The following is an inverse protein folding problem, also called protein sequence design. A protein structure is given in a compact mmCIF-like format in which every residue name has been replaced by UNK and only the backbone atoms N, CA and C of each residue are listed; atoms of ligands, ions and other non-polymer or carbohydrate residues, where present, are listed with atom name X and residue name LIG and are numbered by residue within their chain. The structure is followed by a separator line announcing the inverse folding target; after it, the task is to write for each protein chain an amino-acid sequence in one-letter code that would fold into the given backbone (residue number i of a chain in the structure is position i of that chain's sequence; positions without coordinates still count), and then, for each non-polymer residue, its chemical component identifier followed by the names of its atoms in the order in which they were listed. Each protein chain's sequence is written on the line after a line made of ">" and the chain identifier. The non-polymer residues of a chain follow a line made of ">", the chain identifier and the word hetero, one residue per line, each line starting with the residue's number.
data_IF_182789513424
#
_entry.id   IF_182789513424
#
_cell.length_a   1.000
_cell.length_b   1.000
_cell.length_c   1.000
_cell.angle_alpha   90.00
_cell.angle_beta   90.00
_cell.angle_gamma   90.00
#
_symmetry.space_group_name_H-M   'P 1'
#
loop_
_entity.id
_entity.type
_entity.pdbx_description
1 polymer ?
#
# COMPACT_ATOMS: atom_id res chain seq x y z
N UNK A 1 4.07 10.82 -4.45
CA UNK A 1 3.81 9.64 -5.18
C UNK A 1 3.62 8.58 -4.20
N UNK A 2 2.67 8.73 -3.41
CA UNK A 2 2.74 7.88 -1.89
C UNK A 2 3.15 6.15 -2.44
N UNK A 3 2.15 5.86 -3.46
CA UNK A 3 2.35 4.52 -3.59
C UNK A 3 3.64 4.21 -4.42
N UNK A 4 4.51 4.85 -5.02
CA UNK A 4 5.24 4.63 -5.85
C UNK A 4 6.51 4.79 -4.76
N UNK A 5 6.25 5.06 -3.17
CA UNK A 5 7.15 5.69 -2.02
C UNK A 5 7.16 4.36 -1.38
N UNK A 6 5.74 3.38 -1.37
CA UNK A 6 5.49 2.36 -0.74
C UNK A 6 6.17 1.29 -1.63
N UNK A 7 5.79 1.31 -3.05
CA UNK A 7 6.08 0.12 -3.98
C UNK A 7 7.75 -0.06 -4.01
N UNK A 8 8.15 0.82 -4.08
CA UNK A 8 10.09 1.10 -3.71
C UNK A 8 10.22 0.20 -2.91
N UNK A 9 9.63 1.19 -1.06
CA UNK A 9 10.43 0.24 -0.07
C UNK A 9 10.39 -0.92 -0.22
N UNK A 10 8.96 -1.57 -0.26
CA UNK A 10 8.60 -3.19 -0.66
C UNK A 10 9.61 -3.33 -1.19
N UNK A 11 10.37 -3.51 -2.67
CA UNK A 11 10.70 -4.22 -3.75
C UNK A 11 12.43 -4.08 -2.84
N UNK A 12 12.81 -2.64 -2.00
CA UNK A 12 14.22 -2.89 -1.49
C UNK A 12 14.20 -4.32 -0.74
N UNK A 13 13.06 -4.01 0.48
CA UNK A 13 13.31 -4.94 1.68
C UNK A 13 12.72 -6.92 0.94
N UNK A 14 12.51 -6.60 -0.09
CA UNK A 14 12.22 -8.31 -1.29
C UNK A 14 10.88 -8.89 -1.09
N UNK A 15 10.51 -7.51 -0.78
CA UNK A 15 8.80 -7.51 -1.08
C UNK A 15 8.25 -6.77 -2.07
N UNK A 16 7.37 -8.19 -2.44
CA UNK A 16 6.77 -7.19 -3.77
C UNK A 16 4.54 -7.04 -3.42
N UNK A 17 4.26 -5.99 -4.05
CA UNK A 17 2.43 -5.55 -3.50
C UNK A 17 1.89 -5.69 -4.70
N UNK A 18 0.68 -7.26 -4.19
CA UNK A 18 0.40 -8.03 -5.16
C UNK A 18 -1.60 -7.31 -5.27
N UNK A 19 -1.55 -6.24 -4.48
CA UNK A 19 -2.95 -5.50 -4.63
C UNK A 19 -3.01 -5.30 -6.47
N UNK A 20 -4.70 -5.07 -6.78
CA UNK A 20 -4.75 -5.06 -7.94
C UNK A 20 -4.92 -3.37 -8.01
N UNK A 21 -4.63 -2.91 -9.12
CA UNK A 21 -4.85 -1.30 -9.64
C UNK A 21 -5.55 -0.56 -9.21
N UNK A 22 -6.78 -1.15 -8.96
CA UNK A 22 -7.89 -1.02 -8.38
C UNK A 22 -8.07 -0.73 -6.80
N UNK A 23 -8.15 -1.64 -6.48
CA UNK A 23 -7.75 -1.83 -4.94
C UNK A 23 -6.64 -0.67 -4.53
N UNK A 24 -5.32 -0.58 -5.11
CA UNK A 24 -4.28 0.55 -4.88
C UNK A 24 -4.87 1.95 -5.20
N UNK A 25 -5.68 2.22 -6.25
CA UNK A 25 -6.22 3.65 -6.33
C UNK A 25 -7.13 3.69 -4.85
N UNK A 26 -8.36 2.91 -4.58
CA UNK A 26 -8.67 2.38 -3.55
C UNK A 26 -8.17 3.66 -2.26
N UNK A 27 -7.03 2.47 -1.74
CA UNK A 27 -6.85 3.05 -0.62
C UNK A 27 -5.73 3.76 -0.45
N UNK A 28 -4.97 4.42 -1.88
CA UNK A 28 -4.29 5.78 -1.80
C UNK A 28 -6.09 7.10 -1.73
N UNK A 29 -6.83 6.72 -2.19
CA UNK A 29 -7.69 7.72 -1.92
C UNK A 29 -8.08 7.79 -0.53
N UNK A 30 -8.64 6.80 -0.19
CA UNK A 30 -8.78 6.66 1.94
C UNK A 30 -7.17 7.32 2.03
N UNK A 31 -6.30 6.95 1.83
CA UNK A 31 -5.23 8.28 2.68
C UNK A 31 -5.39 9.15 2.47
N UNK A 32 -5.38 9.69 1.02
CA UNK A 32 -5.44 11.06 0.94
C UNK A 32 -6.59 11.88 1.38
N UNK A 33 -7.90 11.00 1.85
CA UNK A 33 -9.03 11.55 2.52
C UNK A 33 -8.79 11.39 3.59
N UNK A 34 -7.75 11.47 4.37
CA UNK A 34 -7.84 10.78 5.58
C UNK A 34 -9.14 9.86 6.34
N UNK A 35 -9.22 8.77 5.53
CA UNK A 35 -10.00 7.83 5.87
C UNK A 35 -9.96 6.89 6.46
N UNK A 36 -8.24 6.63 6.16
CA UNK A 36 -7.88 5.30 7.40
C UNK A 36 -6.67 5.91 8.06
N UNK A 37 -6.09 5.18 8.92
CA UNK A 37 -4.96 5.42 9.65
C UNK A 37 -4.13 4.89 9.02
N UNK A 38 -2.68 5.24 9.57
CA UNK A 38 -1.71 5.21 9.10
C UNK A 38 -1.53 2.97 9.85
N UNK A 39 -2.15 2.48 10.91
CA UNK A 39 -2.26 1.52 11.05
C UNK A 39 -3.00 0.37 10.29
N UNK A 40 -4.51 1.48 10.19
CA UNK A 40 -4.77 0.45 8.97
C UNK A 40 -4.30 0.20 7.46
N UNK A 41 -3.88 0.77 7.28
CA UNK A 41 -3.07 1.16 5.66
C UNK A 41 -1.34 -0.01 6.29
N UNK A 42 -0.82 0.08 7.47
CA UNK A 42 0.13 -0.80 7.52
C UNK A 42 -0.59 -2.82 7.40
N UNK A 43 -2.09 -2.82 7.66
CA UNK A 43 -2.83 -3.84 7.72
C UNK A 43 -2.51 -4.48 6.81
N UNK A 44 -3.25 -3.42 5.80
CA UNK A 44 -3.88 -3.77 4.28
C UNK A 44 -1.90 -3.87 3.47
N UNK A 45 -1.22 -3.07 3.73
CA UNK A 45 -0.18 -3.51 3.21
C UNK A 45 0.33 -4.89 3.47
N UNK A 46 0.39 -5.73 4.70
CA UNK A 46 0.67 -6.42 5.38
C UNK A 46 0.05 -7.42 4.19
N UNK A 47 -1.40 -7.50 4.10
CA UNK A 47 -1.85 -8.81 3.78
C UNK A 47 -2.16 -8.22 2.06
N UNK A 48 -1.40 -7.45 1.87
CA UNK A 48 -0.97 -7.13 -0.39
C UNK A 48 0.23 -7.34 -0.42
N UNK A 49 1.32 -8.14 0.65
CA UNK A 49 2.58 -8.27 -0.12
C UNK A 49 2.76 -9.68 0.03
N UNK A 50 3.90 -10.27 -0.69
CA UNK A 50 4.43 -11.59 -1.13
C UNK A 50 5.85 -11.29 -1.16
N UNK A 51 6.68 -12.03 -1.00
CA UNK A 51 8.28 -12.63 -1.29
C UNK A 51 8.22 -12.70 -2.81
#
# INVERSE_FOLDING_TARGET
>A
MPFLAIGLFLRINGFKLVATPKEATEIMLKVANSEITESELTIWIANNINT
#
